data_IF_892663902772
#
_entry.id   IF_892663902772
#
_cell.length_a   1.000
_cell.length_b   1.000
_cell.length_c   1.000
_cell.angle_alpha   90.00
_cell.angle_beta   90.00
_cell.angle_gamma   90.00
#
_symmetry.space_group_name_H-M   'P 1'
#
loop_
_entity.id
_entity.type
_entity.pdbx_description
1 polymer ?
#
# COMPACT_ATOMS: atom_id res chain seq x y z
N UNK A 1 15.25 20.98 4.59
CA UNK A 1 15.66 20.97 3.37
C UNK A 1 16.86 19.76 2.96
N UNK A 2 16.33 19.78 1.12
CA UNK A 2 17.26 18.36 0.74
C UNK A 2 18.68 19.46 0.09
N UNK A 3 19.50 19.07 0.81
CA UNK A 3 21.11 19.18 0.50
C UNK A 3 20.97 19.11 -1.43
N UNK A 4 20.75 18.05 -2.05
CA UNK A 4 21.50 18.02 -3.36
C UNK A 4 20.48 18.60 -4.11
N UNK A 5 19.40 19.25 -3.86
CA UNK A 5 18.61 20.46 -4.22
C UNK A 5 18.99 21.56 -4.19
N UNK A 6 19.54 21.46 -2.63
CA UNK A 6 19.88 23.32 -2.90
C UNK A 6 21.00 23.47 -3.38
N UNK A 7 21.79 22.57 -3.54
CA UNK A 7 23.23 22.69 -4.64
C UNK A 7 23.11 22.92 -6.00
N UNK A 8 21.99 21.83 -6.77
CA UNK A 8 21.56 21.77 -8.12
C UNK A 8 20.97 23.45 -8.42
N UNK A 9 20.38 24.28 -6.93
CA UNK A 9 19.36 25.40 -7.52
C UNK A 9 20.98 26.57 -7.56
N UNK A 10 21.92 26.09 -7.14
CA UNK A 10 22.80 26.90 -7.10
C UNK A 10 23.78 26.70 -8.17
N UNK A 11 24.29 25.54 -8.32
CA UNK A 11 24.76 25.23 -9.64
C UNK A 11 23.82 25.58 -11.23
N UNK A 12 22.39 25.11 -11.24
CA UNK A 12 21.66 26.58 -12.23
C UNK A 12 21.69 28.00 -11.66
N UNK A 13 21.86 28.34 -10.99
CA UNK A 13 22.20 30.45 -11.07
C UNK A 13 23.75 30.38 -11.24
N UNK A 14 24.63 29.39 -11.43
CA UNK A 14 26.20 29.76 -11.54
C UNK A 14 26.04 29.87 -12.86
N UNK A 15 25.28 28.39 -13.66
CA UNK A 15 25.09 28.35 -15.30
C UNK A 15 24.64 29.73 -15.98
N UNK A 16 23.15 30.33 -15.17
CA UNK A 16 22.99 31.52 -15.41
C UNK A 16 23.84 32.41 -15.50
N UNK A 17 24.72 33.16 -14.66
CA UNK A 17 25.54 33.54 -14.49
C UNK A 17 26.45 33.73 -15.55
N UNK A 18 27.26 32.87 -15.22
CA UNK A 18 27.86 32.22 -16.86
C UNK A 18 27.26 32.60 -18.00
N UNK A 19 26.32 32.43 -18.29
CA UNK A 19 25.29 33.18 -19.83
C UNK A 19 25.13 34.34 -19.76
N UNK A 20 24.67 34.91 -18.45
CA UNK A 20 24.43 36.54 -18.56
C UNK A 20 26.06 37.51 -18.73
N UNK A 21 27.27 36.60 -18.07
CA UNK A 21 28.28 37.31 -18.57
C UNK A 21 29.10 37.13 -20.43
N UNK A 22 28.67 36.04 -20.72
CA UNK A 22 28.76 36.20 -22.17
C UNK A 22 29.70 34.69 -22.43
N UNK A 23 30.08 34.25 -21.05
CA UNK A 23 31.32 33.04 -21.04
C UNK A 23 30.34 31.54 -21.60
N UNK A 24 29.18 31.37 -21.39
CA UNK A 24 28.29 30.41 -21.94
C UNK A 24 27.15 30.98 -22.45
N UNK A 25 26.93 30.10 -23.97
CA UNK A 25 25.38 30.98 -25.27
C UNK A 25 24.22 30.74 -24.37
N UNK A 26 23.57 31.39 -24.74
CA UNK A 26 22.26 31.90 -24.53
C UNK A 26 21.08 30.24 -25.07
N UNK A 27 20.04 30.02 -23.96
CA UNK A 27 18.90 28.42 -24.90
C UNK A 27 19.29 27.72 -23.71
N UNK A 28 20.58 27.91 -23.07
CA UNK A 28 20.92 25.86 -22.33
C UNK A 28 19.86 25.58 -21.45
N UNK A 29 19.29 24.75 -22.10
CA UNK A 29 18.67 24.23 -21.03
C UNK A 29 19.33 23.22 -19.83
N UNK A 30 18.68 23.94 -18.70
CA UNK A 30 19.11 23.55 -17.09
C UNK A 30 18.24 22.43 -16.23
N UNK A 31 17.28 22.20 -17.34
CA UNK A 31 16.16 21.15 -16.93
C UNK A 31 16.78 19.83 -16.18
N UNK A 32 17.58 19.41 -16.78
CA UNK A 32 18.40 18.19 -17.11
C UNK A 32 19.82 18.19 -16.15
N UNK A 33 20.01 19.17 -15.07
CA UNK A 33 21.26 19.33 -14.36
C UNK A 33 20.49 17.93 -12.91
N UNK A 34 21.46 17.29 -12.45
CA UNK A 34 21.09 16.85 -11.45
C UNK A 34 22.34 17.30 -10.77
N UNK A 35 22.17 16.78 -9.43
CA UNK A 35 22.78 17.26 -8.34
C UNK A 35 22.93 15.49 -7.33
N UNK A 36 24.01 14.96 -7.00
CA UNK A 36 23.88 13.72 -6.57
C UNK A 36 25.11 13.34 -6.07
N UNK A 37 25.11 12.55 -4.61
CA UNK A 37 26.22 11.82 -4.35
C UNK A 37 26.66 11.01 -5.40
N UNK A 38 28.39 11.38 -5.49
CA UNK A 38 29.46 10.72 -6.48
C UNK A 38 29.02 9.22 -5.94
N UNK A 39 29.37 8.29 -7.17
CA UNK A 39 29.32 6.68 -6.64
C UNK A 39 30.50 6.17 -5.82
N UNK A 40 31.62 6.44 -5.60
CA UNK A 40 32.98 6.38 -4.75
C UNK A 40 32.68 7.57 -4.00
N UNK A 41 33.07 7.47 -2.70
CA UNK A 41 32.80 8.23 -1.78
C UNK A 41 34.36 9.11 -1.60
N UNK A 42 35.37 8.60 -2.03
CA UNK A 42 36.49 9.49 -2.42
C UNK A 42 36.85 10.51 -3.04
N UNK A 43 36.32 10.31 -4.32
CA UNK A 43 35.53 11.82 -4.41
C UNK A 43 34.40 12.95 -4.36
N UNK A 44 34.54 12.68 -3.14
CA UNK A 44 33.78 14.15 -2.26
C UNK A 44 32.18 13.75 -1.70
N UNK A 45 31.69 14.56 -1.77
CA UNK A 45 30.27 14.47 -0.85
C UNK A 45 28.94 14.61 -2.16
N UNK A 46 29.14 15.84 -3.33
CA UNK A 46 28.72 15.87 -4.49
C UNK A 46 28.99 16.08 -5.51
N UNK A 47 28.09 15.47 -6.61
CA UNK A 47 29.06 15.16 -8.04
C UNK A 47 27.41 15.87 -9.13
N UNK A 48 27.79 16.90 -10.10
CA UNK A 48 27.48 17.34 -10.86
C UNK A 48 27.37 16.87 -12.26
N UNK A 49 26.27 16.68 -12.92
CA UNK A 49 26.15 16.33 -14.36
C UNK A 49 26.41 17.72 -15.51
N UNK A 50 26.51 18.87 -14.80
CA UNK A 50 26.06 19.95 -15.32
C UNK A 50 26.82 20.84 -16.90
N UNK A 51 28.15 19.90 -16.74
CA UNK A 51 29.19 20.25 -17.36
C UNK A 51 29.07 19.37 -18.72
N UNK A 52 28.93 17.85 -18.26
CA UNK A 52 28.67 16.87 -19.64
C UNK A 52 27.56 17.44 -20.93
N UNK A 53 25.93 17.87 -19.58
CA UNK A 53 24.58 18.24 -20.08
C UNK A 53 25.05 19.31 -21.40
N UNK A 54 25.47 20.03 -20.60
CA UNK A 54 25.33 21.60 -21.28
C UNK A 54 26.90 21.47 -22.42
N UNK A 55 27.42 21.14 -22.70
CA UNK A 55 29.05 20.96 -23.46
C UNK A 55 28.46 21.19 -24.92
N UNK A 56 27.65 20.05 -25.39
CA UNK A 56 27.19 19.94 -27.35
C UNK A 56 26.20 20.99 -27.13
N UNK A 57 24.96 21.61 -26.26
CA UNK A 57 24.51 22.58 -26.91
C UNK A 57 25.57 23.84 -26.86
N UNK A 58 26.51 24.05 -26.00
CA UNK A 58 27.17 25.49 -25.99
C UNK A 58 28.31 25.11 -27.24
N UNK A 59 28.49 23.93 -27.81
CA UNK A 59 29.26 23.91 -28.74
C UNK A 59 30.86 23.88 -27.95
N UNK A 60 30.94 23.68 -27.07
CA UNK A 60 32.04 23.42 -26.21
C UNK A 60 32.62 22.13 -26.08
N UNK A 61 33.95 21.62 -25.46
CA UNK A 61 34.37 20.62 -24.53
C UNK A 61 33.92 20.14 -23.09
N UNK A 62 33.49 19.29 -22.71
CA UNK A 62 32.61 18.90 -21.62
C UNK A 62 34.01 19.79 -20.41
N UNK A 63 35.02 19.10 -20.87
CA UNK A 63 35.96 19.60 -19.91
C UNK A 63 36.19 21.53 -19.65
N UNK A 64 35.82 21.98 -20.84
CA UNK A 64 36.38 23.19 -20.95
C UNK A 64 35.18 23.72 -20.03
N UNK A 65 33.38 23.47 -20.18
CA UNK A 65 32.55 24.12 -19.46
C UNK A 65 32.92 23.68 -18.02
N UNK A 66 33.24 22.44 -17.77
CA UNK A 66 33.31 22.01 -16.22
C UNK A 66 34.46 22.96 -15.95
N UNK A 67 35.70 23.78 -16.26
CA UNK A 67 36.66 24.20 -15.86
C UNK A 67 36.04 25.95 -15.76
N UNK A 68 34.79 26.24 -16.32
CA UNK A 68 34.40 27.39 -15.89
C UNK A 68 33.36 27.15 -14.59
N UNK A 69 32.67 26.27 -14.69
CA UNK A 69 31.75 26.31 -13.45
C UNK A 69 32.51 25.79 -12.81
N UNK A 70 33.79 24.46 -12.03
CA UNK A 70 34.40 24.39 -10.73
C UNK A 70 34.68 25.54 -9.85
N UNK A 71 35.00 26.79 -10.30
CA UNK A 71 35.04 27.50 -9.58
C UNK A 71 34.35 28.51 -8.97
N UNK A 72 33.70 28.53 -9.48
CA UNK A 72 32.08 29.01 -9.31
C UNK A 72 31.28 28.06 -7.69
N UNK A 73 31.96 27.21 -8.34
CA UNK A 73 30.61 26.07 -7.02
C UNK A 73 32.07 26.28 -6.03
N UNK A 74 33.41 26.42 -5.91
CA UNK A 74 34.61 26.48 -5.15
C UNK A 74 34.20 27.08 -4.18
N UNK A 75 33.47 28.82 -4.63
CA UNK A 75 33.39 29.86 -4.29
C UNK A 75 31.61 29.77 -3.40
N UNK A 76 31.13 28.65 -3.56
CA UNK A 76 29.99 28.65 -2.97
C UNK A 76 30.26 28.42 -1.41
N UNK A 77 29.63 28.82 -0.21
CA UNK A 77 29.52 28.86 1.15
C UNK A 77 29.33 27.27 1.72
N UNK A 78 30.20 26.36 2.41
CA UNK A 78 30.67 25.02 2.56
C UNK A 78 31.12 24.28 1.92
N UNK A 79 31.72 24.92 0.90
CA UNK A 79 32.90 23.90 0.12
C UNK A 79 34.10 23.83 -0.15
N UNK A 80 34.70 22.91 0.76
CA UNK A 80 36.23 22.98 0.97
C UNK A 80 36.86 22.59 -0.09
N UNK A 81 37.07 21.86 -1.72
CA UNK A 81 37.16 21.53 -2.42
C UNK A 81 36.82 20.77 -3.69
N UNK A 82 36.99 21.22 -4.50
CA UNK A 82 36.40 21.04 -5.98
C UNK A 82 37.36 20.01 -7.23
N UNK A 83 37.21 19.02 -7.83
CA UNK A 83 37.67 18.45 -8.61
C UNK A 83 36.87 17.65 -10.11
N UNK A 84 37.88 18.36 -11.28
CA UNK A 84 36.97 17.71 -12.34
C UNK A 84 37.24 16.54 -12.62
N UNK A 85 36.41 15.96 -12.59
CA UNK A 85 37.05 14.34 -13.03
C UNK A 85 36.09 13.72 -14.57
N UNK A 86 37.27 12.63 -15.04
CA UNK A 86 37.16 12.38 -16.28
C UNK A 86 36.54 13.45 -17.28
N UNK A 87 35.70 13.28 -18.15
CA UNK A 87 35.16 14.34 -19.58
C UNK A 87 35.05 15.32 -18.76
N UNK A 88 33.82 15.45 -17.71
CA UNK A 88 33.62 16.74 -16.98
C UNK A 88 32.81 16.40 -16.06
N UNK A 89 32.53 15.42 -14.90
CA UNK A 89 32.07 15.92 -13.89
C UNK A 89 32.84 16.60 -13.25
N UNK A 90 32.05 17.73 -12.13
CA UNK A 90 32.31 18.13 -10.96
C UNK A 90 32.10 17.24 -9.76
N UNK A 91 33.08 17.12 -9.51
CA UNK A 91 33.09 16.53 -7.78
C UNK A 91 33.38 17.59 -6.94
N UNK A 92 32.67 17.90 -5.50
CA UNK A 92 32.72 18.49 -4.46
C UNK A 92 32.89 17.93 -3.19
N UNK A 93 33.74 18.65 -2.26
CA UNK A 93 33.63 17.90 -1.15
C UNK A 93 33.33 19.07 -0.05
N UNK A 94 32.61 19.02 0.54
CA UNK A 94 31.75 19.88 2.01
C UNK A 94 32.94 19.79 3.36
N UNK A 95 32.93 21.11 3.64
CA UNK A 95 33.71 22.02 5.03
C UNK A 95 32.92 20.93 5.88
N UNK A 96 33.76 20.60 6.89
CA UNK A 96 33.37 20.26 8.60
C UNK A 96 32.47 20.97 9.05
N UNK A 97 32.41 22.52 8.84
CA UNK A 97 31.63 23.68 9.46
C UNK A 97 30.32 23.06 8.97
N UNK A 98 30.01 23.12 7.35
CA UNK A 98 29.11 22.31 6.67
C UNK A 98 28.03 21.95 7.47
N UNK A 99 28.54 20.89 7.31
CA UNK A 99 27.85 19.31 8.01
C UNK A 99 27.12 19.61 9.92
N UNK A 100 28.39 20.45 10.60
CA UNK A 100 27.82 21.40 11.82
C UNK A 100 26.91 21.56 11.87
N UNK A 101 26.54 22.59 10.87
CA UNK A 101 25.63 23.77 10.67
C UNK A 101 24.18 22.10 10.39
N UNK A 102 24.42 21.66 9.38
CA UNK A 102 23.50 21.04 9.35
C UNK A 102 23.04 19.68 10.21
N UNK A 103 24.11 19.51 11.12
CA UNK A 103 23.62 18.81 12.72
C UNK A 103 22.44 19.98 13.66
N UNK A 104 23.20 20.79 13.76
CA UNK A 104 22.39 21.83 14.49
C UNK A 104 20.45 21.94 14.00
N UNK A 105 20.75 21.46 12.20
CA UNK A 105 19.38 22.22 11.71
C UNK A 105 18.08 20.64 12.40
N UNK A 106 19.18 19.52 12.18
CA UNK A 106 18.72 18.59 12.52
C UNK A 106 17.99 18.42 13.72
N UNK A 107 19.09 18.77 14.59
CA UNK A 107 18.69 19.06 16.18
C UNK A 107 17.31 19.87 16.35
N UNK A 108 16.94 20.69 15.56
CA UNK A 108 16.51 21.78 16.04
C UNK A 108 14.84 21.43 15.11
N UNK A 109 14.79 20.37 14.02
CA UNK A 109 13.82 19.93 13.61
C UNK A 109 12.87 19.29 13.95
N UNK A 110 14.14 18.07 14.49
CA UNK A 110 14.20 16.58 15.27
C UNK A 110 13.42 15.97 14.36
N UNK A 111 11.98 15.04 14.70
CA UNK A 111 11.97 13.84 13.44
C UNK A 111 10.92 14.43 12.46
N UNK A 112 10.91 15.61 12.18
CA UNK A 112 10.22 16.18 11.21
C UNK A 112 11.06 16.43 9.90
N UNK A 113 12.98 16.50 10.14
CA UNK A 113 13.46 16.51 9.28
C UNK A 113 13.46 15.44 8.20
N UNK A 114 13.69 15.64 6.57
CA UNK A 114 13.42 15.75 5.90
C UNK A 114 11.94 15.24 5.47
N UNK A 115 11.02 15.68 5.74
CA UNK A 115 9.96 16.47 5.32
C UNK A 115 9.99 17.86 4.26
N UNK A 116 9.03 17.37 3.36
CA UNK A 116 9.41 18.06 2.23
C UNK A 116 7.42 18.37 1.48
N UNK A 117 7.94 19.87 0.85
CA UNK A 117 6.49 19.73 0.19
C UNK A 117 5.84 19.22 -1.22
N UNK A 118 6.89 18.33 -1.91
CA UNK A 118 6.63 17.68 -2.91
C UNK A 118 4.85 17.72 -3.20
N UNK A 119 4.68 16.70 -2.04
CA UNK A 119 2.81 16.77 -2.52
C UNK A 119 1.70 17.34 -2.80
N UNK A 120 2.41 19.34 -2.60
CA UNK A 120 1.86 20.43 -2.46
C UNK A 120 -0.05 20.43 -1.76
N UNK A 121 -0.03 18.89 -0.69
CA UNK A 121 -1.21 19.20 -0.40
C UNK A 121 -2.26 18.34 -1.18
N UNK A 122 -1.58 17.78 -2.41
CA UNK A 122 -2.64 16.78 -3.14
C UNK A 122 -3.44 15.48 -2.18
N UNK A 123 -4.49 15.64 -2.84
CA UNK A 123 -5.32 14.16 -1.61
C UNK A 123 -4.94 13.17 -2.31
N UNK A 124 -4.34 12.08 -1.66
CA UNK A 124 -4.94 10.68 -1.62
C UNK A 124 -5.23 9.53 -0.87
N UNK A 125 -5.79 8.33 -1.20
CA UNK A 125 -6.46 7.41 -1.09
C UNK A 125 -5.55 6.44 -0.85
N UNK A 126 -5.11 5.79 0.04
CA UNK A 126 -4.22 4.28 0.06
C UNK A 126 -4.60 3.60 1.01
N UNK A 127 -5.46 2.45 0.25
CA UNK A 127 -6.15 1.38 0.43
C UNK A 127 -5.25 0.32 1.01
N UNK A 128 -5.25 -0.55 1.72
CA UNK A 128 -4.30 -1.60 2.57
C UNK A 128 -5.03 -2.23 3.40
N UNK A 129 -4.82 -3.78 3.48
CA UNK A 129 -5.46 -4.97 4.35
C UNK A 129 -6.33 -5.63 3.90
N UNK A 130 -7.22 -4.72 3.90
CA UNK A 130 -8.75 -4.56 3.54
C UNK A 130 -9.49 -6.67 3.59
N UNK A 131 -9.02 -7.24 4.10
CA UNK A 131 -9.46 -8.68 4.91
C UNK A 131 -10.76 -8.54 5.80
N UNK A 132 -11.05 -9.93 4.72
CA UNK A 132 -12.32 -10.20 5.00
C UNK A 132 -12.82 -10.47 6.47
N UNK A 133 -13.83 -10.03 7.27
CA UNK A 133 -14.33 -10.19 8.65
C UNK A 133 -14.59 -11.13 9.20
N UNK A 134 -13.81 -12.09 8.46
CA UNK A 134 -14.19 -13.55 8.91
C UNK A 134 -13.46 -14.24 9.98
N UNK A 135 -12.52 -13.62 10.42
CA UNK A 135 -11.17 -14.41 11.02
C UNK A 135 -10.13 -13.05 11.45
N UNK A 136 -9.52 -13.48 12.33
CA UNK A 136 -8.03 -12.45 12.68
C UNK A 136 -7.12 -12.45 11.36
N UNK A 137 -6.41 -11.42 11.69
CA UNK A 137 -5.31 -11.27 10.56
C UNK A 137 -4.42 -12.23 10.69
N UNK A 138 -3.84 -12.64 9.21
CA UNK A 138 -2.71 -13.52 9.61
C UNK A 138 -1.63 -13.22 8.90
N UNK A 139 -0.06 -13.79 9.15
CA UNK A 139 0.92 -12.89 8.85
C UNK A 139 0.56 -12.57 7.03
N UNK A 140 -0.19 -13.36 6.31
CA UNK A 140 0.05 -13.16 4.82
C UNK A 140 -0.48 -11.50 4.78
N UNK A 141 -1.60 -11.28 5.87
CA UNK A 141 -2.19 -9.65 5.92
C UNK A 141 -0.83 -8.87 6.13
N UNK A 142 0.38 -9.43 6.81
CA UNK A 142 1.33 -8.75 7.70
C UNK A 142 1.97 -7.72 6.75
N UNK A 143 2.65 -8.21 5.64
CA UNK A 143 3.45 -7.60 4.61
C UNK A 143 2.36 -6.33 3.71
N UNK A 144 1.37 -6.29 3.31
CA UNK A 144 0.64 -5.47 3.06
C UNK A 144 0.24 -4.31 3.52
N UNK A 145 0.31 -4.85 5.08
CA UNK A 145 -0.21 -3.72 5.84
C UNK A 145 1.26 -3.01 6.31
N UNK A 146 2.28 -3.53 7.05
CA UNK A 146 3.61 -2.66 7.24
C UNK A 146 3.47 -2.07 5.46
N UNK A 147 3.75 -2.56 4.12
CA UNK A 147 4.04 -1.60 3.08
C UNK A 147 2.92 -0.35 3.25
N UNK A 148 1.35 -0.81 3.25
CA UNK A 148 1.01 0.18 3.08
C UNK A 148 0.87 1.56 3.97
N UNK A 149 0.87 0.68 5.65
CA UNK A 149 1.60 2.49 6.27
C UNK A 149 2.76 2.79 6.24
N UNK A 150 3.83 2.11 5.72
CA UNK A 150 5.27 3.03 5.49
C UNK A 150 5.33 3.91 4.17
N UNK A 151 4.49 3.25 3.22
CA UNK A 151 3.72 4.29 2.34
C UNK A 151 2.86 5.74 2.79
N UNK A 152 1.64 5.39 3.46
CA UNK A 152 0.91 6.52 3.90
C UNK A 152 2.23 7.32 4.61
N UNK A 153 2.81 7.15 5.40
CA UNK A 153 3.88 8.11 6.24
C UNK A 153 4.76 8.92 5.44
N UNK A 154 5.56 8.00 3.96
CA UNK A 154 6.11 8.56 3.53
C UNK A 154 5.28 9.57 2.30
N UNK A 155 4.50 9.26 2.30
CA UNK A 155 3.73 10.86 1.59
C UNK A 155 3.32 11.29 2.03
N UNK A 156 2.64 11.35 3.22
CA UNK A 156 2.13 12.01 4.46
C UNK A 156 3.64 13.28 4.29
N UNK A 157 5.00 12.48 5.16
CA UNK A 157 6.14 13.36 4.93
C UNK A 157 6.80 14.09 3.79
N UNK A 158 5.98 13.93 2.78
CA UNK A 158 6.61 14.24 1.24
C UNK A 158 5.28 15.43 1.08
N UNK A 159 4.59 15.70 2.35
CA UNK A 159 3.53 16.79 1.96
C UNK A 159 2.26 16.57 1.29
N UNK A 160 1.75 15.22 0.71
CA UNK A 160 0.37 14.84 0.38
C UNK A 160 -0.38 14.29 1.70
N UNK A 161 -1.78 15.02 1.24
CA UNK A 161 -3.19 14.83 2.18
C UNK A 161 -3.45 13.23 2.16
N UNK A 162 -2.91 12.81 2.95
CA UNK A 162 -3.02 11.35 2.98
C UNK A 162 -4.20 10.85 3.79
N UNK A 163 -4.92 9.69 3.03
CA UNK A 163 -6.43 9.36 3.67
C UNK A 163 -5.77 7.67 3.55
N UNK A 164 -5.40 6.89 4.79
CA UNK A 164 -5.33 5.24 5.22
C UNK A 164 -7.23 4.66 5.39
N UNK A 165 -7.03 4.06 4.41
CA UNK A 165 -8.26 2.96 4.20
C UNK A 165 -8.64 1.81 4.75
N UNK A 166 -9.33 1.10 5.28
CA UNK A 166 -9.84 -0.05 5.21
C UNK A 166 -11.04 -0.26 4.45
N UNK A 167 -10.94 -1.41 3.11
CA UNK A 167 -12.57 -1.35 3.22
C UNK A 167 -13.00 -2.65 4.14
N UNK A 168 -14.10 -2.64 4.09
CA UNK A 168 -14.76 -3.75 5.20
C UNK A 168 -15.54 -4.71 4.27
N UNK A 169 -15.40 -5.97 3.73
CA UNK A 169 -15.55 -6.90 3.30
C UNK A 169 -17.17 -7.71 3.84
N UNK A 170 -18.05 -7.18 4.23
CA UNK A 170 -19.45 -7.26 4.88
C UNK A 170 -20.59 -7.32 4.35
N UNK A 171 -20.15 -7.97 3.25
CA UNK A 171 -21.41 -8.18 2.34
C UNK A 171 -21.54 -9.51 1.77
N UNK A 172 -22.21 -10.33 1.30
CA UNK A 172 -22.69 -11.56 0.39
C UNK A 172 -22.28 -12.73 1.34
N UNK A 173 -22.19 -13.69 0.72
CA UNK A 173 -22.06 -15.44 1.53
C UNK A 173 -21.51 -15.43 2.44
N UNK A 174 -20.25 -15.11 2.64
CA UNK A 174 -19.10 -15.48 3.84
C UNK A 174 -19.53 -15.11 5.08
N UNK A 175 -20.16 -14.03 4.76
CA UNK A 175 -20.45 -13.50 6.22
C UNK A 175 -21.85 -13.85 7.22
N UNK A 176 -22.85 -14.53 6.28
CA UNK A 176 -23.86 -15.20 6.33
C UNK A 176 -23.13 -16.86 6.91
N UNK A 177 -22.43 -16.90 6.03
CA UNK A 177 -21.58 -18.43 6.66
C UNK A 177 -20.68 -17.85 8.65
N UNK A 178 -20.54 -16.98 8.39
CA UNK A 178 -20.06 -16.49 9.41
C UNK A 178 -21.07 -16.13 10.80
N UNK A 179 -22.14 -15.94 10.11
CA UNK A 179 -23.43 -15.99 11.33
C UNK A 179 -23.82 -17.04 11.43
N UNK A 180 -23.71 -18.23 11.23
CA UNK A 180 -24.44 -19.87 11.43
C UNK A 180 -22.89 -20.32 12.23
N UNK A 181 -21.99 -19.89 11.64
CA UNK A 181 -20.72 -20.52 12.94
C UNK A 181 -21.11 -19.35 14.32
N UNK A 182 -21.27 -18.33 14.31
CA UNK A 182 -21.84 -17.89 15.47
C UNK A 182 -22.78 -18.24 16.43
N UNK A 183 -24.39 -18.40 15.95
CA UNK A 183 -24.86 -19.12 15.91
C UNK A 183 -24.62 -20.70 16.45
N UNK A 184 -23.92 -21.57 16.06
CA UNK A 184 -23.47 -22.78 16.40
C UNK A 184 -23.04 -22.12 17.25
N UNK A 185 -21.55 -21.51 17.85
CA UNK A 185 -20.97 -21.25 19.17
C UNK A 185 -21.84 -20.71 20.49
N UNK A 186 -23.10 -20.02 19.98
CA UNK A 186 -24.11 -19.19 20.56
C UNK A 186 -24.84 -20.74 21.36
N UNK A 187 -25.21 -21.68 20.12
CA UNK A 187 -26.11 -22.63 21.06
C UNK A 187 -24.99 -23.53 22.06
N UNK A 188 -23.51 -24.01 21.85
CA UNK A 188 -22.80 -24.28 22.24
C UNK A 188 -22.29 -23.66 24.03
N UNK A 189 -22.28 -22.38 23.93
CA UNK A 189 -22.32 -21.28 25.17
C UNK A 189 -23.67 -21.43 26.09
N UNK A 190 -25.15 -22.20 24.89
CA UNK A 190 -26.00 -22.36 26.22
C UNK A 190 -25.92 -23.76 26.37
N UNK A 191 -25.20 -24.59 26.52
CA UNK A 191 -24.76 -25.94 27.11
C UNK A 191 -24.86 -27.11 26.08
N UNK A 192 -25.44 -26.72 25.18
CA UNK A 192 -25.61 -27.74 23.75
C UNK A 192 -24.24 -28.18 23.24
N UNK A 193 -24.28 -29.79 23.00
CA UNK A 193 -23.11 -30.49 22.21
C UNK A 193 -23.18 -30.26 21.05
N UNK A 194 -22.62 -29.21 20.37
CA UNK A 194 -22.68 -29.22 19.06
C UNK A 194 -22.02 -30.13 18.00
N UNK A 195 -21.07 -30.44 18.67
CA UNK A 195 -20.40 -31.61 17.35
C UNK A 195 -19.40 -31.56 16.80
N UNK A 196 -18.87 -32.26 15.79
CA UNK A 196 -18.03 -31.49 14.53
C UNK A 196 -18.64 -29.71 14.01
N UNK A 197 -18.07 -29.20 13.81
CA UNK A 197 -18.47 -27.85 13.08
C UNK A 197 -18.72 -28.44 11.75
N UNK A 198 -19.61 -28.24 10.88
CA UNK A 198 -19.70 -28.34 9.93
C UNK A 198 -18.89 -27.64 8.39
N UNK A 199 -18.58 -28.53 7.05
CA UNK A 199 -17.92 -28.23 6.47
C UNK A 199 -18.90 -26.71 5.63
N UNK A 200 -18.16 -25.55 5.55
CA UNK A 200 -18.48 -24.46 5.13
C UNK A 200 -18.57 -23.36 6.25
N UNK A 201 -18.33 -23.54 7.58
CA UNK A 201 -18.87 -22.64 8.28
C UNK A 201 -17.23 -22.33 8.99
N UNK A 202 -17.25 -21.54 9.53
CA UNK A 202 -15.85 -21.04 10.22
C UNK A 202 -15.66 -21.78 11.77
N UNK A 203 -14.37 -22.69 11.76
CA UNK A 203 -14.44 -23.49 12.74
C UNK A 203 -13.53 -23.12 13.88
N UNK A 204 -13.26 -21.52 13.60
CA UNK A 204 -11.91 -21.21 14.59
C UNK A 204 -12.58 -21.26 16.44
N UNK A 205 -11.38 -21.16 16.91
CA UNK A 205 -11.79 -21.27 17.99
C UNK A 205 -12.04 -19.55 18.57
N UNK A 206 -11.33 -18.50 17.64
CA UNK A 206 -11.72 -16.97 17.92
C UNK A 206 -13.67 -17.18 17.49
N UNK A 207 -14.14 -18.02 17.51
CA UNK A 207 -15.55 -17.73 17.49
C UNK A 207 -16.37 -18.09 18.96
N UNK A 208 -15.28 -18.38 19.59
CA UNK A 208 -16.11 -19.29 21.03
C UNK A 208 -16.28 -17.97 22.10
N UNK A 209 -15.65 -16.86 22.27
CA UNK A 209 -15.47 -15.76 22.74
C UNK A 209 -17.14 -14.69 22.00
N UNK A 210 -17.38 -15.30 21.01
CA UNK A 210 -18.53 -14.53 19.96
C UNK A 210 -19.41 -15.58 20.62
N UNK A 211 -19.80 -16.66 20.48
CA UNK A 211 -20.96 -17.48 20.25
C UNK A 211 -21.14 -17.14 22.85
N UNK A 212 -20.32 -16.99 23.71
CA UNK A 212 -20.27 -16.51 24.79
C UNK A 212 -20.88 -15.12 25.10
N UNK A 213 -20.63 -14.09 24.29
CA UNK A 213 -21.26 -12.51 24.27
C UNK A 213 -22.70 -12.63 23.54
N UNK A 214 -22.88 -13.66 22.72
CA UNK A 214 -24.28 -13.88 21.82
C UNK A 214 -25.17 -14.47 23.10
N UNK A 215 -24.44 -15.55 23.62
CA UNK A 215 -25.58 -16.18 24.89
C UNK A 215 -25.64 -15.51 26.14
N UNK A 216 -24.60 -14.41 26.17
CA UNK A 216 -24.87 -13.48 27.54
C UNK A 216 -25.61 -12.51 27.26
N UNK A 217 -26.09 -12.03 25.99
CA UNK A 217 -26.26 -10.72 25.56
C UNK A 217 -27.62 -11.35 25.06
N UNK A 218 -28.55 -11.79 24.61
CA UNK A 218 -29.34 -12.61 24.35
C UNK A 218 -30.26 -13.63 25.15
N UNK A 219 -29.73 -14.39 26.12
CA UNK A 219 -30.02 -15.30 26.48
C UNK A 219 -30.42 -16.82 25.57
N UNK A 220 -31.68 -16.84 26.23
CA UNK A 220 -31.91 -18.37 24.84
C UNK A 220 -32.85 -17.99 23.89
N UNK A 221 -33.17 -16.91 23.62
CA UNK A 221 -34.42 -16.72 22.79
C UNK A 221 -34.29 -17.15 21.49
N UNK A 222 -33.18 -17.13 21.02
CA UNK A 222 -32.72 -17.28 19.79
C UNK A 222 -32.68 -18.66 19.00
N UNK A 223 -32.20 -19.84 20.28
CA UNK A 223 -31.56 -20.68 20.17
C UNK A 223 -32.05 -21.74 19.40
N UNK A 224 -33.77 -21.78 19.09
CA UNK A 224 -34.44 -22.52 18.10
C UNK A 224 -34.62 -21.88 17.18
N UNK A 225 -35.17 -20.76 17.10
CA UNK A 225 -35.91 -19.85 16.06
C UNK A 225 -35.06 -19.82 14.75
N UNK A 226 -36.22 -19.73 14.10
CA UNK A 226 -35.74 -19.72 12.37
C UNK A 226 -34.58 -19.30 12.01
N UNK A 227 -33.74 -19.49 11.17
CA UNK A 227 -32.34 -18.65 10.67
C UNK A 227 -32.92 -17.06 10.21
N UNK A 228 -33.60 -16.86 9.32
CA UNK A 228 -34.44 -15.57 9.22
C UNK A 228 -34.65 -14.39 10.55
N UNK A 229 -35.10 -14.85 11.55
CA UNK A 229 -34.65 -14.17 12.73
C UNK A 229 -33.58 -13.83 13.50
N UNK A 230 -32.63 -14.50 13.85
CA UNK A 230 -31.33 -14.49 13.50
C UNK A 230 -30.25 -13.67 13.06
N UNK A 231 -30.53 -14.04 11.31
CA UNK A 231 -28.80 -14.20 11.09
C UNK A 231 -28.50 -12.55 10.63
N UNK A 232 -29.08 -11.85 10.73
CA UNK A 232 -28.88 -10.55 11.07
C UNK A 232 -28.23 -9.97 12.02
N UNK A 233 -29.10 -10.61 13.12
CA UNK A 233 -28.15 -10.06 14.36
C UNK A 233 -27.03 -10.42 14.85
N UNK A 234 -26.72 -11.86 14.28
CA UNK A 234 -26.10 -12.64 14.70
C UNK A 234 -24.51 -12.16 13.77
N UNK A 235 -24.91 -11.75 12.38
CA UNK A 235 -24.24 -11.27 11.15
C UNK A 235 -23.25 -9.94 12.20
N UNK A 236 -23.71 -8.99 12.37
CA UNK A 236 -23.73 -7.65 12.72
C UNK A 236 -22.55 -7.62 14.24
N UNK A 237 -23.23 -8.80 15.13
CA UNK A 237 -22.36 -8.85 16.14
C UNK A 237 -20.91 -9.41 15.67
N UNK A 238 -21.32 -10.44 14.81
CA UNK A 238 -19.85 -11.71 14.74
C UNK A 238 -18.56 -10.41 13.72
N UNK A 239 -19.72 -9.42 13.43
CA UNK A 239 -18.57 -8.72 12.22
C UNK A 239 -17.27 -8.19 13.26
N UNK A 240 -18.65 -6.96 13.96
CA UNK A 240 -18.17 -6.26 14.56
C UNK A 240 -17.16 -6.37 15.65
N UNK A 241 -17.40 -7.30 15.93
CA UNK A 241 -16.36 -7.91 17.17
C UNK A 241 -14.73 -8.39 16.32
N UNK A 242 -15.26 -9.49 15.53
CA UNK A 242 -13.81 -9.23 14.44
C UNK A 242 -13.14 -8.39 14.66
N UNK A 243 -13.87 -7.61 14.10
CA UNK A 243 -13.16 -5.74 13.49
C UNK A 243 -12.78 -5.49 14.78
N UNK A 244 -13.14 -5.23 15.82
CA UNK A 244 -12.32 -4.56 16.66
C UNK A 244 -10.99 -5.49 17.20
N UNK A 245 -10.82 -6.89 16.99
CA UNK A 245 -9.99 -8.13 17.18
C UNK A 245 -8.96 -7.59 16.04
N UNK A 246 -8.83 -7.12 14.73
CA UNK A 246 -8.54 -6.73 13.29
C UNK A 246 -7.96 -5.26 13.70
N UNK A 247 -8.47 -4.05 14.30
CA UNK A 247 -7.90 -2.92 14.83
C UNK A 247 -7.00 -2.76 15.62
N UNK A 248 -7.12 -4.23 17.04
CA UNK A 248 -6.79 -3.98 17.53
C UNK A 248 -5.34 -5.01 17.28
N UNK A 249 -5.28 -5.41 16.03
CA UNK A 249 -3.94 -6.29 15.46
C UNK A 249 -2.90 -5.42 15.08
N UNK A 250 -3.83 -4.36 13.86
CA UNK A 250 -3.09 -3.48 13.53
C UNK A 250 -2.37 -2.57 14.40
N UNK A 251 -3.00 -2.05 15.46
CA UNK A 251 -2.33 -1.44 16.31
C UNK A 251 -1.25 -2.01 17.29
N UNK A 252 -1.54 -3.54 17.51
CA UNK A 252 0.03 -4.32 17.64
C UNK A 252 1.25 -4.12 16.89
N UNK A 253 1.14 -3.98 15.11
CA UNK A 253 1.83 -3.54 14.58
C UNK A 253 2.14 -1.65 14.64
N UNK A 254 1.58 -0.90 15.34
CA UNK A 254 1.44 0.06 15.08
C UNK A 254 0.97 1.20 14.09
N UNK A 255 -0.05 0.75 13.21
CA UNK A 255 -0.64 0.54 12.23
C UNK A 255 -2.05 1.40 12.59
N UNK A 256 -2.25 2.25 12.21
CA UNK A 256 -3.66 3.28 12.56
C UNK A 256 -4.07 3.58 10.96
N UNK A 257 -5.30 3.21 10.75
CA UNK A 257 -5.94 3.53 9.82
C UNK A 257 -6.84 4.41 9.87
N UNK A 258 -7.18 5.98 9.18
CA UNK A 258 -8.03 6.84 9.35
C UNK A 258 -9.52 6.89 9.15
N UNK A 259 -9.66 5.67 8.10
CA UNK A 259 -11.38 5.14 7.55
C UNK A 259 -11.43 3.52 7.59
N UNK A 260 -12.80 3.25 7.68
CA UNK A 260 -13.28 1.92 7.39
C UNK A 260 -14.48 1.90 6.67
N UNK A 261 -14.26 1.69 5.22
CA UNK A 261 -15.39 1.90 4.84
C UNK A 261 -16.01 0.44 4.67
N UNK A 262 -17.34 0.10 4.99
CA UNK A 262 -18.27 -0.75 4.83
C UNK A 262 -18.68 -0.99 3.65
N UNK A 263 -18.51 -2.18 3.07
CA UNK A 263 -19.47 -2.88 1.50
C UNK A 263 -20.42 -2.39 1.38
N UNK A 264 -21.36 -3.41 3.06
CA UNK A 264 -22.85 -3.53 3.04
C UNK A 264 -23.38 -1.47 3.17
N UNK A 265 -22.28 -1.06 3.75
CA UNK A 265 -23.41 0.72 3.50
C UNK A 265 -23.39 0.88 2.71
N UNK A 266 -22.30 1.25 1.57
CA UNK A 266 -22.32 1.46 0.42
C UNK A 266 -23.49 1.27 -0.70
N UNK A 267 -23.73 -0.27 -0.52
CA UNK A 267 -24.78 -1.11 -1.39
C UNK A 267 -26.06 -0.68 -1.11
N UNK A 268 -26.13 -0.37 0.21
CA UNK A 268 -27.32 0.01 1.26
C UNK A 268 -28.11 1.40 0.54
N UNK A 269 -26.95 1.99 0.48
CA UNK A 269 -27.02 3.86 -0.18
C UNK A 269 -27.03 3.93 -1.29
N UNK A 270 -26.89 2.60 -2.45
CA UNK A 270 -27.53 2.91 -3.83
C UNK A 270 -26.20 3.13 -4.77
N UNK A 271 -24.92 2.79 -4.00
CA UNK A 271 -23.61 3.50 -4.95
C UNK A 271 -23.71 2.17 -6.26
N UNK A 272 -23.85 1.07 -6.02
CA UNK A 272 -24.06 0.42 -7.00
C UNK A 272 -24.85 0.53 -7.83
N UNK A 273 -26.22 0.85 -7.71
CA UNK A 273 -27.03 1.51 -8.88
C UNK A 273 -26.48 2.94 -9.09
N UNK A 274 -26.11 3.32 -8.26
CA UNK A 274 -25.09 4.83 -8.98
C UNK A 274 -24.22 4.52 -10.22
N UNK A 275 -23.27 3.65 -9.78
CA UNK A 275 -22.25 3.11 -10.83
C UNK A 275 -22.90 2.86 -12.20
N UNK A 276 -24.16 1.79 -11.95
CA UNK A 276 -25.21 1.95 -12.79
C UNK A 276 -25.59 2.69 -14.04
N UNK A 277 -25.75 3.82 -13.58
CA UNK A 277 -26.87 4.98 -13.85
C UNK A 277 -25.45 5.78 -14.73
N UNK A 278 -24.17 6.01 -14.16
CA UNK A 278 -23.31 6.34 -14.16
C UNK A 278 -22.61 5.43 -16.14
N UNK A 279 -22.61 4.69 -15.83
CA UNK A 279 -21.95 3.58 -16.70
C UNK A 279 -22.70 4.03 -18.11
N UNK A 280 -24.66 4.04 -17.76
CA UNK A 280 -24.79 3.50 -18.75
C UNK A 280 -26.00 4.92 -19.14
N UNK A 281 -25.28 5.92 -18.90
CA UNK A 281 -25.72 7.45 -19.05
C UNK A 281 -24.68 7.96 -20.26
N UNK A 282 -23.36 7.03 -20.11
CA UNK A 282 -22.39 6.80 -20.58
C UNK A 282 -22.25 6.34 -22.20
N UNK A 283 -23.07 5.48 -22.12
CA UNK A 283 -23.63 4.32 -23.26
C UNK A 283 -22.16 2.92 -23.40
N UNK A 284 -22.38 3.03 -21.93
CA UNK A 284 -20.53 2.37 -21.42
C UNK A 284 -21.31 0.70 -21.15
N UNK A 285 -22.30 0.25 -21.17
CA UNK A 285 -23.10 -0.70 -21.10
C UNK A 285 -24.20 -1.25 -22.17
N UNK A 286 -24.04 -2.42 -22.36
CA UNK A 286 -25.22 -3.08 -23.22
C UNK A 286 -25.00 -4.72 -22.74
N UNK A 287 -26.02 -5.55 -23.43
CA UNK A 287 -26.72 -6.57 -22.90
C UNK A 287 -25.69 -7.86 -23.99
N UNK A 288 -24.97 -8.71 -23.42
CA UNK A 288 -24.48 -9.71 -24.34
C UNK A 288 -23.86 -10.84 -23.66
N UNK A 289 -23.28 -11.56 -24.37
CA UNK A 289 -22.55 -13.32 -23.89
C UNK A 289 -21.62 -12.60 -24.00
N UNK A 290 -20.41 -13.34 -22.73
CA UNK A 290 -19.06 -13.58 -23.19
C UNK A 290 -18.28 -14.42 -23.06
N UNK A 291 -17.56 -14.58 -24.23
CA UNK A 291 -16.63 -15.82 -24.96
C UNK A 291 -16.36 -16.22 -23.68
N UNK A 292 -15.65 -17.67 -23.70
CA UNK A 292 -15.59 -18.84 -22.67
C UNK A 292 -13.66 -18.02 -23.19
N UNK A 293 -12.99 -18.15 -22.28
CA UNK A 293 -11.21 -17.32 -21.94
C UNK A 293 -10.46 -18.48 -23.01
N UNK A 294 -10.21 -17.98 -24.00
CA UNK A 294 -9.08 -18.95 -24.66
C UNK A 294 -8.17 -19.80 -24.18
N UNK A 295 -8.45 -21.49 -23.94
CA UNK A 295 -6.88 -21.78 -23.18
C UNK A 295 -6.43 -21.49 -21.93
N UNK A 296 -7.48 -21.07 -21.62
CA UNK A 296 -7.94 -20.90 -19.37
C UNK A 296 -8.40 -21.01 -19.24
N UNK A 297 -9.10 -21.92 -17.76
CA UNK A 297 -10.29 -21.94 -16.88
C UNK A 297 -10.69 -20.77 -16.81
N UNK A 298 -12.51 -20.91 -17.06
CA UNK A 298 -12.96 -19.91 -17.06
C UNK A 298 -13.70 -19.38 -15.66
N UNK A 299 -13.46 -17.89 -15.66
CA UNK A 299 -13.71 -17.67 -14.00
C UNK A 299 -14.78 -17.94 -13.36
N UNK A 300 -14.68 -17.65 -12.02
CA UNK A 300 -15.30 -18.03 -11.14
C UNK A 300 -17.22 -17.53 -11.73
N UNK A 301 -16.94 -16.23 -12.07
CA UNK A 301 -18.40 -15.58 -12.44
C UNK A 301 -18.80 -15.68 -13.98
N UNK A 302 -17.79 -16.41 -14.75
CA UNK A 302 -18.37 -16.52 -15.76
C UNK A 302 -19.81 -17.07 -16.60
N UNK A 303 -20.64 -16.97 -17.08
CA UNK A 303 -21.73 -17.49 -17.10
C UNK A 303 -21.88 -16.91 -18.68
N UNK A 304 -22.25 -18.48 -19.73
CA UNK A 304 -22.68 -18.62 -21.21
C UNK A 304 -23.94 -17.67 -21.12
N UNK A 305 -24.66 -16.69 -20.32
CA UNK A 305 -25.89 -16.37 -20.95
C UNK A 305 -25.39 -14.80 -20.86
N UNK A 306 -26.55 -14.25 -21.53
CA UNK A 306 -26.68 -13.06 -21.95
C UNK A 306 -26.57 -12.84 -20.20
N UNK A 307 -25.65 -11.12 -19.84
CA UNK A 307 -25.49 -10.72 -19.18
C UNK A 307 -25.79 -8.86 -19.10
N UNK A 308 -25.61 -8.35 -17.90
CA UNK A 308 -25.22 -6.86 -18.70
C UNK A 308 -23.42 -6.74 -18.48
N UNK A 309 -23.42 -5.91 -19.58
CA UNK A 309 -21.79 -5.76 -19.61
C UNK A 309 -21.45 -4.66 -20.08
N UNK A 310 -20.34 -4.28 -18.88
CA UNK A 310 -19.49 -2.76 -19.16
C UNK A 310 -18.49 -3.24 -20.21
N UNK A 311 -18.00 -2.24 -20.77
CA UNK A 311 -17.33 -1.82 -22.12
C UNK A 311 -15.26 -1.63 -21.70
N UNK A 312 -15.07 -2.42 -20.73
CA UNK A 312 -14.26 -2.51 -20.04
C UNK A 312 -12.40 -2.20 -21.01
N UNK A 313 -12.72 -2.65 -22.38
CA UNK A 313 -11.93 -2.84 -23.24
C UNK A 313 -11.39 -1.48 -24.36
N UNK A 314 -12.82 -0.07 -23.73
CA UNK A 314 -12.34 1.01 -24.37
C UNK A 314 -11.53 1.75 -23.49
N UNK A 315 -11.11 1.44 -22.03
CA UNK A 315 -10.56 1.82 -21.11
C UNK A 315 -9.36 1.05 -20.97
N UNK A 316 -8.84 0.21 -21.46
CA UNK A 316 -7.28 -0.82 -21.28
C UNK A 316 -7.77 -2.06 -20.66
N UNK A 317 -8.79 -2.68 -20.28
CA UNK A 317 -8.91 -3.64 -20.34
C UNK A 317 -8.81 -5.23 -21.50
N UNK A 318 -8.37 -6.31 -20.88
CA UNK A 318 -8.18 -7.35 -22.03
C UNK A 318 -9.57 -7.86 -22.65
N UNK A 319 -10.64 -7.47 -21.65
CA UNK A 319 -12.47 -8.04 -22.11
C UNK A 319 -13.13 -6.88 -21.33
N UNK A 320 -14.29 -7.11 -22.18
CA UNK A 320 -15.32 -6.28 -21.54
C UNK A 320 -15.82 -7.83 -20.00
N UNK A 321 -16.56 -6.76 -19.16
CA UNK A 321 -16.75 -7.44 -17.82
C UNK A 321 -17.85 -7.17 -17.41
N UNK A 322 -18.93 -8.48 -16.83
CA UNK A 322 -19.73 -8.64 -16.20
C UNK A 322 -20.33 -7.92 -15.28
N UNK A 323 -20.81 -6.32 -15.22
CA UNK A 323 -21.65 -5.96 -14.15
C UNK A 323 -22.84 -6.54 -13.38
N UNK A 324 -23.52 -6.85 -14.22
CA UNK A 324 -24.89 -7.79 -13.36
C UNK A 324 -24.78 -9.04 -13.99
N UNK A 325 -25.06 -10.09 -13.49
CA UNK A 325 -24.94 -11.79 -13.72
C UNK A 325 -26.55 -12.13 -14.28
N UNK A 326 -26.68 -12.89 -14.77
CA UNK A 326 -27.77 -13.80 -15.94
C UNK A 326 -29.18 -13.08 -15.13
N UNK A 327 -29.23 -13.69 -13.72
CA UNK A 327 -29.99 -13.75 -13.08
C UNK A 327 -30.53 -11.80 -12.25
N UNK A 328 -29.59 -11.05 -12.77
CA UNK A 328 -29.98 -9.80 -12.61
C UNK A 328 -29.10 -8.73 -11.07
N UNK A 329 -28.40 -9.98 -11.04
CA UNK A 329 -28.12 -9.52 -9.45
C UNK A 329 -26.46 -9.01 -9.48
N UNK A 330 -25.94 -8.39 -8.91
CA UNK A 330 -24.79 -7.83 -8.66
C UNK A 330 -23.36 -8.64 -8.93
N UNK A 331 -22.73 -8.51 -9.50
CA UNK A 331 -20.99 -9.00 -9.58
C UNK A 331 -20.30 -8.22 -8.14
N UNK A 332 -19.62 -8.84 -7.41
CA UNK A 332 -18.24 -8.53 -6.82
C UNK A 332 -17.72 -7.06 -7.08
N UNK A 333 -17.43 -7.13 -8.90
CA UNK A 333 -16.50 -6.88 -9.31
C UNK A 333 -17.84 -4.70 -9.00
N UNK A 334 -18.95 -4.88 -9.42
CA UNK A 334 -19.93 -3.76 -9.50
C UNK A 334 -19.76 -2.98 -8.10
N UNK A 335 -19.26 -3.49 -6.58
CA UNK A 335 -19.25 -3.20 -5.48
C UNK A 335 -17.65 -2.61 -5.00
N UNK A 336 -16.57 -3.49 -6.13
CA UNK A 336 -15.50 -2.46 -6.03
C UNK A 336 -15.51 -1.51 -6.82
N UNK A 337 -16.41 -1.55 -8.03
CA UNK A 337 -16.31 -0.11 -8.80
C UNK A 337 -17.11 1.24 -7.62
N UNK A 338 -18.04 0.34 -6.99
CA UNK A 338 -18.68 2.03 -6.12
C UNK A 338 -17.89 1.92 -4.90
N UNK A 339 -16.71 1.45 -4.37
CA UNK A 339 -16.14 1.77 -3.35
C UNK A 339 -15.08 2.72 -3.90
N UNK A 340 -14.61 2.49 -4.80
CA UNK A 340 -13.57 3.46 -5.88
C UNK A 340 -14.10 4.87 -6.22
N UNK A 341 -15.36 4.94 -6.87
CA UNK A 341 -16.54 5.98 -7.01
C UNK A 341 -16.32 6.65 -5.61
N UNK A 342 -16.86 5.91 -4.58
CA UNK A 342 -17.18 6.88 -3.67
C UNK A 342 -15.71 7.27 -3.03
N UNK A 343 -14.76 6.82 -3.34
CA UNK A 343 -13.23 7.71 -3.00
C UNK A 343 -12.81 8.54 -3.85
N UNK A 344 -13.53 8.56 -4.89
CA UNK A 344 -13.29 9.69 -6.03
C UNK A 344 -14.24 10.95 -5.69
N UNK A 345 -15.88 10.74 -5.49
CA UNK A 345 -16.32 11.60 -5.15
C UNK A 345 -16.19 12.38 -3.79
N UNK A 346 -15.60 11.53 -2.61
CA UNK A 346 -14.85 12.35 -1.46
C UNK A 346 -13.87 13.49 -1.99
N UNK A 347 -13.16 13.46 -3.24
CA UNK A 347 -12.09 14.14 -4.11
C UNK A 347 -10.68 13.57 -3.84
N UNK A 348 -10.89 12.20 -3.77
CA UNK A 348 -9.30 11.13 -3.86
C UNK A 348 -9.19 11.22 -5.48
N UNK A 349 -8.81 12.05 -6.33
CA UNK A 349 -8.37 12.17 -7.77
C UNK A 349 -7.11 10.67 -7.83
N UNK A 350 -6.47 10.73 -7.20
CA UNK A 350 -4.90 9.48 -7.18
C UNK A 350 -5.86 8.37 -6.06
N UNK A 351 -5.64 7.12 -6.22
CA UNK A 351 -5.47 6.21 -5.64
C UNK A 351 -5.10 5.17 -5.70
N UNK A 352 -4.52 4.64 -4.26
CA UNK A 352 -3.52 3.43 -4.16
C UNK A 352 -3.77 2.14 -3.44
N UNK A 353 -3.71 1.41 -3.96
CA UNK A 353 -4.50 -0.20 -3.53
C UNK A 353 -3.25 -0.98 -3.02
N UNK A 354 -2.96 -2.15 -2.28
CA UNK A 354 -2.28 -2.60 -1.34
C UNK A 354 -3.05 -3.89 -1.43
N UNK A 355 -2.72 -5.18 -2.77
CA UNK A 355 -2.99 -6.07 -2.77
C UNK A 355 -1.91 -6.82 -2.96
N UNK A 356 -2.90 -8.41 -2.81
CA UNK A 356 -2.00 -9.85 -2.46
C UNK A 356 -1.22 -10.11 -4.20
N UNK A 357 -0.46 -10.99 -4.47
CA UNK A 357 -0.12 -11.34 -5.67
C UNK A 357 -0.84 -12.05 -6.34
N UNK A 358 -2.11 -12.72 -6.18
CA UNK A 358 -2.95 -13.37 -6.82
C UNK A 358 -4.09 -12.61 -6.89
N UNK A 359 -4.35 -11.51 -6.70
CA UNK A 359 -5.06 -10.06 -7.51
C UNK A 359 -4.32 -9.58 -8.43
N UNK A 360 -2.98 -10.17 -8.99
CA UNK A 360 -2.74 -8.97 -10.37
C UNK A 360 -3.17 -9.37 -11.87
N UNK A 361 -4.29 -10.39 -12.25
CA UNK A 361 -5.13 -10.45 -12.94
C UNK A 361 -6.36 -9.70 -13.12
N UNK A 362 -6.83 -8.94 -11.54
CA UNK A 362 -7.63 -7.78 -11.21
C UNK A 362 -7.12 -6.39 -11.59
N UNK A 363 -6.04 -6.28 -11.63
CA UNK A 363 -5.64 -4.62 -11.31
C UNK A 363 -6.43 -4.06 -13.15
N UNK A 364 -5.77 -4.78 -14.14
CA UNK A 364 -5.98 -3.80 -15.43
C UNK A 364 -7.55 -3.96 -15.62
N UNK A 365 -8.57 -4.91 -15.17
CA UNK A 365 -10.24 -4.57 -14.83
C UNK A 365 -10.44 -3.60 -13.77
N UNK A 366 -9.71 -3.37 -12.65
CA UNK A 366 -9.81 -2.33 -11.81
C UNK A 366 -9.44 -0.83 -12.16
N UNK A 367 -8.20 -0.76 -12.92
CA UNK A 367 -8.14 0.31 -13.79
C UNK A 367 -8.94 1.26 -14.60
N UNK A 368 -9.37 0.23 -15.19
CA UNK A 368 -10.63 0.43 -16.65
C UNK A 368 -11.66 1.05 -15.90
N UNK A 369 -12.28 0.46 -15.01
CA UNK A 369 -13.33 0.83 -14.12
C UNK A 369 -13.16 2.09 -13.52
N UNK A 370 -12.30 2.43 -12.99
CA UNK A 370 -12.29 3.77 -11.92
C UNK A 370 -11.72 4.31 -13.71
N UNK A 371 -11.26 4.43 -14.65
CA UNK A 371 -11.15 5.73 -15.35
C UNK A 371 -12.76 5.66 -16.45
N UNK A 372 -13.82 4.84 -16.35
CA UNK A 372 -14.90 4.63 -17.00
C UNK A 372 -15.66 5.45 -16.22
N UNK A 373 -15.70 5.53 -14.40
CA UNK A 373 -16.41 5.88 -13.52
C UNK A 373 -16.52 7.43 -13.61
N UNK A 374 -14.86 7.43 -13.22
CA UNK A 374 -14.39 9.13 -12.81
C UNK A 374 -14.04 9.93 -14.32
N UNK A 375 -14.62 9.76 -16.04
CA UNK A 375 -14.51 10.60 -16.82
C UNK A 375 -12.77 10.58 -17.23
N UNK A 376 -11.55 9.66 -16.60
CA UNK A 376 -10.35 9.44 -16.65
C UNK A 376 -10.26 10.57 -15.80
N UNK A 377 -10.69 11.21 -15.28
CA UNK A 377 -10.07 12.07 -13.79
C UNK A 377 -9.47 11.56 -12.35
N UNK A 378 -10.03 10.21 -12.21
CA UNK A 378 -9.48 9.34 -11.20
C UNK A 378 -8.29 8.14 -11.98
N UNK A 379 -6.98 7.86 -11.13
CA UNK A 379 -5.91 7.05 -11.11
C UNK A 379 -6.09 6.31 -10.24
N UNK A 380 -6.16 4.97 -10.40
CA UNK A 380 -5.68 4.02 -9.55
C UNK A 380 -4.05 3.12 -9.55
N UNK A 381 -3.29 2.87 -8.76
CA UNK A 381 -2.16 2.66 -8.88
C UNK A 381 -2.45 1.65 -7.59
N UNK A 382 -1.98 0.30 -8.65
CA UNK A 382 -1.87 -0.98 -7.31
C UNK A 382 -0.45 -1.55 -7.26
N UNK A 383 -0.36 -1.54 -5.86
CA UNK A 383 0.63 -2.26 -5.40
C UNK A 383 0.98 -3.96 -5.30
N UNK A 384 0.90 -4.79 -5.98
CA UNK A 384 1.04 -6.38 -5.44
C UNK A 384 1.93 -6.84 -4.68
N UNK A 385 1.85 -7.37 -3.54
CA UNK A 385 2.79 -7.98 -2.34
C UNK A 385 2.25 -9.46 -2.17
N UNK A 386 4.08 -9.73 -2.89
CA UNK A 386 4.12 -11.22 -3.18
C UNK A 386 4.34 -11.74 -1.56
N UNK A 387 4.48 -13.27 -1.79
CA UNK A 387 3.94 -14.17 -0.37
C UNK A 387 5.34 -14.18 0.57
N UNK A 388 4.52 -14.01 2.13
CA UNK A 388 5.90 -14.28 3.18
C UNK A 388 6.05 -15.85 3.85
N UNK A 389 7.08 -16.63 2.94
CA UNK A 389 7.25 -17.46 3.47
C UNK A 389 7.64 -17.75 4.92
N UNK A 390 6.97 -18.12 5.83
CA UNK A 390 7.67 -18.28 7.60
C UNK A 390 8.68 -19.25 7.33
N UNK A 391 9.89 -18.99 8.33
CA UNK A 391 10.59 -20.18 8.46
C UNK A 391 10.93 -20.26 10.04
N UNK A 392 11.83 -21.13 10.38
CA UNK A 392 12.72 -21.17 11.95
C UNK A 392 14.03 -21.76 11.59
N UNK A 393 14.96 -21.42 11.90
CA UNK A 393 15.68 -22.53 11.43
C UNK A 393 16.27 -22.68 10.01
N UNK A 394 15.92 -22.20 9.16
CA UNK A 394 15.40 -22.40 8.06
C UNK A 394 14.78 -23.70 7.11
N UNK A 395 13.93 -24.22 8.31
CA UNK A 395 12.95 -25.08 7.88
C UNK A 395 11.44 -24.37 7.83
N UNK A 396 10.93 -24.56 7.20
CA UNK A 396 9.38 -23.66 6.45
C UNK A 396 8.64 -24.68 8.07
N UNK A 397 7.75 -23.02 8.87
CA UNK A 397 7.49 -23.00 10.38
C UNK A 397 5.92 -22.66 10.30
N UNK A 398 5.46 -24.12 10.50
CA UNK A 398 3.65 -24.13 10.91
C UNK A 398 3.46 -24.09 12.61
N UNK A 399 3.19 -22.68 12.82
CA UNK A 399 2.56 -22.54 14.63
C UNK A 399 1.48 -23.80 14.16
N UNK A 400 1.74 -24.42 16.37
CA UNK A 400 0.07 -24.74 16.69
C UNK A 400 -0.99 -24.60 16.89
N UNK A 401 -1.91 -25.34 16.05
CA UNK A 401 -3.63 -24.65 15.55
C UNK A 401 -4.25 -24.23 16.84
N UNK A 402 -3.70 -23.00 17.70
CA UNK A 402 -4.94 -22.48 18.32
C UNK A 402 -6.09 -22.19 17.63
N UNK A 403 -5.48 -21.30 16.11
CA UNK A 403 -6.65 -20.25 15.43
C UNK A 403 -6.99 -20.73 14.31
N UNK A 404 -7.22 -22.49 14.04
CA UNK A 404 -7.48 -23.10 12.88
C UNK A 404 -6.04 -23.34 12.10
N UNK A 405 -6.08 -23.34 10.70
CA UNK A 405 -4.87 -23.33 9.66
C UNK A 405 -3.84 -22.65 9.25
N UNK A 406 -3.86 -21.58 9.92
CA UNK A 406 -3.50 -20.34 9.69
C UNK A 406 -1.98 -19.96 11.26
N UNK A 407 -1.20 -19.11 10.78
CA UNK A 407 -0.43 -18.62 11.79
C UNK A 407 -1.42 -16.87 11.96
N UNK A 408 -1.89 -16.51 13.21
CA UNK A 408 -1.86 -15.17 13.22
C UNK A 408 -1.01 -14.71 13.17
N UNK A 409 -1.37 -12.88 12.72
CA UNK A 409 -0.23 -11.98 12.92
C UNK A 409 -0.16 -12.01 14.39
N UNK A 410 -1.31 -11.19 15.54
CA UNK A 410 -0.87 -11.61 16.77
C UNK A 410 0.16 -12.38 17.50
N UNK A 411 0.17 -13.57 16.76
CA UNK A 411 1.18 -14.88 17.19
C UNK A 411 2.53 -14.72 16.77
N UNK A 412 2.85 -14.17 15.68
CA UNK A 412 3.70 -13.81 15.11
C UNK A 412 4.67 -12.92 15.84
N UNK A 413 3.80 -12.19 16.46
CA UNK A 413 4.59 -10.55 16.89
C UNK A 413 4.83 -11.40 18.40
N UNK A 414 3.66 -11.79 19.18
CA UNK A 414 4.39 -12.57 20.23
C UNK A 414 5.25 -13.54 20.31
N UNK A 415 5.56 -14.42 18.76
CA UNK A 415 6.82 -15.12 19.27
C UNK A 415 8.02 -14.65 19.45
N UNK A 416 8.14 -13.30 18.04
CA UNK A 416 9.58 -12.68 18.41
C UNK A 416 9.66 -11.85 19.29
N UNK A 417 8.56 -11.79 20.64
CA UNK A 417 9.02 -11.12 22.09
C UNK A 417 8.60 -10.07 21.72
N UNK A 418 9.20 -8.88 22.58
CA UNK A 418 9.31 -7.69 23.31
C UNK A 418 9.38 -6.52 21.84
N UNK A 419 10.29 -6.54 21.02
CA UNK A 419 10.55 -6.24 19.85
C UNK A 419 9.97 -6.92 18.66
N UNK A 420 8.55 -7.68 18.53
CA UNK A 420 8.26 -8.17 17.40
C UNK A 420 7.96 -7.07 16.75
N UNK A 421 7.04 -6.23 17.20
CA UNK A 421 6.74 -5.31 15.82
C UNK A 421 7.60 -4.72 15.76
N UNK A 422 8.90 -4.15 16.06
CA UNK A 422 9.88 -3.37 14.93
C UNK A 422 10.42 -4.86 13.91
N UNK A 423 10.75 -6.20 14.69
CA UNK A 423 11.22 -6.71 13.88
C UNK A 423 10.23 -7.48 12.71
N UNK A 424 8.83 -7.29 12.75
CA UNK A 424 8.43 -7.63 11.66
C UNK A 424 7.83 -6.59 10.46
N UNK A 425 7.86 -5.49 10.92
CA UNK A 425 7.80 -3.85 10.31
C UNK A 425 9.09 -3.55 9.03
N UNK A 426 10.15 -3.96 10.16
CA UNK A 426 11.67 -3.83 9.49
C UNK A 426 12.08 -4.91 8.48
N UNK A 427 12.25 -5.97 8.15
CA UNK A 427 11.72 -7.12 7.96
C UNK A 427 11.39 -7.26 7.03
N UNK A 428 9.88 -6.49 7.05
CA UNK A 428 8.59 -7.08 5.81
C UNK A 428 9.24 -5.74 4.72
N UNK A 429 10.02 -4.85 5.04
CA UNK A 429 10.51 -3.45 3.99
C UNK A 429 11.99 -3.88 3.64
N UNK A 430 12.32 -5.03 4.21
CA UNK A 430 14.02 -5.35 3.40
C UNK A 430 13.98 -5.40 1.78
N UNK A 431 12.61 -6.22 1.40
CA UNK A 431 12.71 -6.67 0.19
C UNK A 431 11.34 -5.76 -0.75
N UNK A 432 11.71 -5.60 -2.07
CA UNK A 432 10.59 -4.79 -2.83
C UNK A 432 9.43 -5.92 -2.67
N UNK A 433 8.23 -5.27 -2.61
CA UNK A 433 6.39 -6.08 -2.67
C UNK A 433 6.52 -6.82 -3.64
N UNK A 434 7.06 -6.35 -4.72
CA UNK A 434 6.58 -7.71 -6.04
C UNK A 434 7.83 -8.73 -6.03
N UNK A 435 8.60 -8.99 -5.13
CA UNK A 435 9.63 -10.00 -4.58
C UNK A 435 9.11 -11.04 -3.85
N UNK A 436 8.99 -11.88 -3.82
CA UNK A 436 8.80 -12.96 -2.46
C UNK A 436 10.08 -12.79 -1.70
N UNK A 437 9.54 -13.26 -0.50
CA UNK A 437 10.58 -13.16 0.37
C UNK A 437 10.47 -14.44 1.70
N UNK A 438 11.27 -14.76 2.16
CA UNK A 438 11.56 -15.99 3.51
C UNK A 438 11.69 -15.11 4.80
N UNK A 439 11.02 -15.05 5.83
CA UNK A 439 10.83 -14.56 7.21
C UNK A 439 11.29 -15.96 7.99
N UNK A 440 12.30 -15.49 8.61
CA UNK A 440 13.17 -16.76 9.47
C UNK A 440 12.68 -16.29 10.87
N UNK A 441 12.39 -16.71 11.58
CA UNK A 441 11.93 -16.21 13.14
C UNK A 441 13.08 -16.27 13.84
N UNK A 442 14.50 -17.24 13.61
CA UNK A 442 15.45 -17.32 14.81
C UNK A 442 16.32 -16.21 14.13
N UNK A 443 16.11 -16.71 12.88
CA UNK A 443 17.34 -15.12 12.54
C UNK A 443 16.80 -13.91 12.60
N UNK A 444 15.80 -12.99 12.74
CA UNK A 444 14.55 -12.11 12.99
C UNK A 444 15.41 -11.74 14.27
N UNK A 445 15.38 -12.67 15.34
CA UNK A 445 15.77 -12.06 16.21
C UNK A 445 17.25 -11.86 16.94
N UNK A 446 18.20 -12.83 16.29
CA UNK A 446 19.44 -12.83 16.43
C UNK A 446 20.34 -11.67 16.41
N UNK A 447 20.61 -11.68 17.74
CA UNK A 447 21.45 -10.62 18.18
C UNK A 447 23.25 -10.77 17.35
N UNK A 448 22.95 -10.07 16.54
CA UNK A 448 24.78 -10.31 15.64
C UNK A 448 24.25 -9.03 14.39
N UNK A 449 25.28 -8.70 14.32
CA UNK A 449 25.72 -7.68 13.03
C UNK A 449 25.42 -7.71 11.96
N UNK A 450 24.92 -9.47 11.53
CA UNK A 450 24.47 -10.03 10.35
C UNK A 450 22.58 -9.20 10.20
N UNK A 451 22.22 -9.32 11.36
CA UNK A 451 20.78 -9.40 11.66
C UNK A 451 20.60 -7.67 11.67
N UNK A 452 20.11 -6.98 10.15
CA UNK A 452 20.03 -5.46 10.10
C UNK A 452 18.88 -4.66 11.41
N UNK A 453 17.98 -5.69 11.70
CA UNK A 453 16.56 -5.08 12.67
C UNK A 453 17.90 -4.65 13.97
N UNK A 454 18.50 -5.83 14.37
CA UNK A 454 19.40 -5.81 15.87
C UNK A 454 20.43 -4.57 15.35
N UNK A 455 21.16 -4.40 14.16
CA UNK A 455 22.08 -3.45 13.87
C UNK A 455 21.53 -2.33 13.84
N UNK A 456 20.38 -1.63 13.69
CA UNK A 456 19.81 -0.43 13.47
C UNK A 456 19.37 -0.24 15.18
N UNK A 457 18.97 -1.33 16.11
CA UNK A 457 18.49 -0.58 17.77
C UNK A 457 19.94 -0.54 18.32
N UNK A 458 20.74 -1.34 17.83
CA UNK A 458 21.57 -0.63 18.71
C UNK A 458 23.07 0.33 18.03
N UNK A 459 22.76 0.95 16.68
CA UNK A 459 22.81 2.02 16.07
C UNK A 459 22.27 3.16 17.13
N UNK A 460 20.77 3.20 17.58
CA UNK A 460 19.82 3.72 18.15
C UNK A 460 20.00 4.15 19.58
N UNK A 461 20.61 2.67 20.25
CA UNK A 461 21.02 3.10 21.85
C UNK A 461 22.53 3.58 21.43
#
# INVERSE_FOLDING_TARGET
>A
MNLFRAFQDDVVAIVEKLVKSGSLPEGLDTSRITVEPPRDSTHGDISTNAAMLLAKPAGMKPRDVAEMIAPEIAALKGVAKVDVAGPGFINAGLADEYWHDRLVDVLKVGTAYGASDIGGGEKINVEYVSANPTGPLHVAHARGAVIGDALVNLLRKAGFDVTSEYYINDAGNQVDQLARSAHLRYREALGEVIGEIPEGVYPGEYMIPIGQELAETLGDSLKDAPEAEWIDTFRNIAIKRLLVGIKEDLVALGIHQDVFTSERDLVQAGAVEHVEGLLQGRGLLYRGVLEPPKGKAAPEDYEPREQTLFRATDFGDDTDRPLKKSDGSWTYFSNDIANHLDKFERGFKKMIDIWGADHGGYVKRMQAAVRAVTDNEGELDVKLCQIVHLKKGGEPFRMSKRAGNFVTLRDLIEELGENGKDVVRFIMLTRKNDSQMDFDLEKAVEQSRDNPVFYVQYAHA
#
